data_IF_286287206194
#
_entry.id   IF_286287206194
#
_cell.length_a   1.000
_cell.length_b   1.000
_cell.length_c   1.000
_cell.angle_alpha   90.00
_cell.angle_beta   90.00
_cell.angle_gamma   90.00
#
_symmetry.space_group_name_H-M   'P 1'
#
loop_
_entity.id
_entity.type
_entity.pdbx_description
1 polymer ?
#
# COMPACT_ATOMS: atom_id res chain seq x y z
N UNK A 1 10.91 -6.66 24.11
CA UNK A 1 10.90 -6.59 22.82
C UNK A 1 9.72 -6.85 21.87
N UNK A 2 8.61 -7.84 21.95
CA UNK A 2 7.50 -7.51 21.68
C UNK A 2 6.97 -6.34 21.32
N UNK A 3 6.51 -5.54 22.36
CA UNK A 3 5.48 -4.47 22.14
C UNK A 3 6.30 -3.27 20.92
N UNK A 4 7.67 -2.82 20.95
CA UNK A 4 7.92 -2.54 19.68
C UNK A 4 7.51 -2.51 18.44
N UNK A 5 7.65 -4.18 18.48
CA UNK A 5 7.33 -4.78 17.02
C UNK A 5 5.75 -4.91 16.48
N UNK A 6 5.17 -4.83 17.54
CA UNK A 6 3.17 -4.38 17.74
C UNK A 6 3.33 -3.14 17.35
N UNK A 7 4.01 -2.05 17.80
CA UNK A 7 3.80 -0.74 17.63
C UNK A 7 4.25 -0.59 16.05
N UNK A 8 5.43 -1.49 15.51
CA UNK A 8 5.72 -1.17 14.30
C UNK A 8 4.93 -1.38 13.10
N UNK A 9 3.79 -2.67 13.67
CA UNK A 9 3.20 -3.87 12.55
C UNK A 9 1.85 -2.83 12.46
N UNK A 10 1.30 -2.15 13.44
CA UNK A 10 0.22 -1.26 13.72
C UNK A 10 0.30 -0.01 13.48
N UNK A 11 1.41 0.53 12.85
CA UNK A 11 1.88 1.68 11.98
C UNK A 11 1.72 1.53 10.23
N UNK A 12 2.54 0.45 10.26
CA UNK A 12 2.50 -0.15 9.19
C UNK A 12 0.68 -0.64 8.48
N UNK A 13 -0.17 -0.86 9.45
CA UNK A 13 -1.40 -1.37 9.12
C UNK A 13 -2.33 -0.07 8.92
N UNK A 14 -1.75 1.04 9.87
CA UNK A 14 -2.42 2.31 9.66
C UNK A 14 -1.99 2.66 8.11
N UNK A 15 -0.92 2.62 7.59
CA UNK A 15 -0.44 3.47 6.36
C UNK A 15 -0.96 2.58 5.43
N UNK A 16 -1.02 1.18 5.52
CA UNK A 16 -1.74 0.51 4.32
C UNK A 16 -3.25 0.71 3.99
N UNK A 17 -4.22 1.04 4.99
CA UNK A 17 -5.51 1.72 5.49
C UNK A 17 -5.64 2.71 4.52
N UNK A 18 -4.71 3.80 4.75
CA UNK A 18 -4.68 5.07 4.31
C UNK A 18 -4.40 4.50 2.92
N UNK A 19 -3.12 4.30 2.58
CA UNK A 19 -3.21 3.97 1.20
C UNK A 19 -4.21 3.32 0.73
N UNK A 20 -5.19 2.72 1.01
CA UNK A 20 -6.37 1.74 0.69
C UNK A 20 -7.26 3.48 0.37
N UNK A 21 -7.33 4.21 1.21
CA UNK A 21 -8.27 5.15 1.22
C UNK A 21 -7.97 5.68 0.09
N UNK A 22 -6.50 6.35 -0.36
CA UNK A 22 -6.17 7.03 -1.79
C UNK A 22 -6.78 6.64 -2.74
N UNK A 23 -6.64 5.33 -2.97
CA UNK A 23 -7.10 4.41 -3.77
C UNK A 23 -8.62 4.60 -4.33
N UNK A 24 -9.27 4.54 -2.86
CA UNK A 24 -10.93 4.23 -2.95
C UNK A 24 -11.47 5.59 -3.59
N UNK A 25 -10.81 7.11 -3.35
CA UNK A 25 -11.23 7.89 -3.91
C UNK A 25 -12.42 8.29 -2.95
N UNK A 26 -12.62 9.01 -2.03
CA UNK A 26 -13.87 9.97 -1.12
C UNK A 26 -14.07 10.75 -2.67
N UNK A 27 -15.77 10.38 -2.74
CA UNK A 27 -16.81 10.81 -3.62
C UNK A 27 -16.62 12.04 -4.52
N UNK A 28 -15.71 12.79 -3.53
CA UNK A 28 -15.14 14.15 -3.89
C UNK A 28 -13.87 14.48 -5.02
N UNK A 29 -13.27 13.65 -5.08
CA UNK A 29 -11.84 13.46 -5.91
C UNK A 29 -12.40 12.85 -7.08
N UNK A 30 -12.13 13.50 -8.42
CA UNK A 30 -12.43 13.20 -9.55
C UNK A 30 -11.03 12.76 -10.45
N UNK A 31 -10.14 12.49 -9.66
CA UNK A 31 -8.73 12.02 -10.15
C UNK A 31 -8.17 10.66 -8.70
N UNK A 32 -8.29 9.60 -8.69
CA UNK A 32 -7.32 8.49 -7.90
C UNK A 32 -5.91 8.99 -7.79
N UNK A 33 -5.47 9.44 -7.04
CA UNK A 33 -4.07 9.60 -6.57
C UNK A 33 -3.32 8.16 -6.25
N UNK A 34 -3.24 7.72 -6.94
CA UNK A 34 -2.56 6.15 -7.01
C UNK A 34 -0.65 6.98 -6.61
N UNK A 35 -0.33 7.52 -7.09
CA UNK A 35 1.61 7.87 -7.12
C UNK A 35 1.36 7.88 -5.03
N UNK A 36 0.15 8.80 -4.86
CA UNK A 36 0.72 8.94 -3.45
C UNK A 36 0.20 7.56 -2.68
N UNK A 37 -0.85 6.80 -3.03
CA UNK A 37 -0.98 5.41 -2.41
C UNK A 37 0.08 4.34 -2.67
N UNK A 38 1.27 4.52 -3.34
CA UNK A 38 1.78 3.79 -3.87
C UNK A 38 2.98 3.93 -2.87
N UNK A 39 3.43 5.26 -2.75
CA UNK A 39 4.36 5.46 -1.60
C UNK A 39 4.00 5.51 -0.27
N UNK A 40 2.92 5.46 0.09
CA UNK A 40 2.31 4.58 1.44
C UNK A 40 2.61 3.34 1.84
N UNK A 41 2.08 2.57 0.34
CA UNK A 41 2.46 0.94 0.72
C UNK A 41 3.60 0.40 0.83
N UNK A 42 4.57 1.49 -0.01
CA UNK A 42 5.60 1.12 0.31
C UNK A 42 6.25 1.74 1.48
N UNK A 43 6.30 2.64 2.37
CA UNK A 43 6.56 3.29 3.51
C UNK A 43 6.19 1.55 5.09
N UNK A 44 4.31 1.36 4.48
CA UNK A 44 4.15 0.71 5.06
C UNK A 44 4.89 -1.14 4.88
N UNK A 45 5.27 -1.80 3.95
CA UNK A 45 6.01 -2.48 3.49
C UNK A 45 7.80 -2.53 4.57
N UNK A 46 8.18 -1.52 4.71
CA UNK A 46 9.51 -1.01 5.24
C UNK A 46 9.24 -1.31 7.26
N UNK A 47 8.23 -0.95 7.21
CA UNK A 47 7.42 -1.05 8.89
C UNK A 47 6.99 -2.44 9.37
N UNK A 48 6.83 -3.06 8.04
CA UNK A 48 6.64 -4.22 8.25
C UNK A 48 7.66 -5.30 8.50
N UNK A 49 8.68 -5.28 7.36
CA UNK A 49 9.90 -5.39 7.44
C UNK A 49 10.54 -5.28 8.70
N UNK A 50 10.85 -4.14 9.38
CA UNK A 50 10.98 -3.89 10.91
C UNK A 50 10.25 -4.68 11.68
N UNK A 51 9.13 -4.73 11.85
CA UNK A 51 8.77 -5.57 13.00
C UNK A 51 8.97 -7.50 12.39
N UNK A 52 9.57 -7.77 11.43
CA UNK A 52 10.44 -8.93 11.19
C UNK A 52 8.35 -10.08 11.02
N UNK A 53 7.78 -8.95 10.03
CA UNK A 53 6.99 -9.49 9.23
C UNK A 53 6.80 -9.37 8.38
N UNK A 54 6.90 -10.59 7.42
CA UNK A 54 7.19 -10.15 6.06
C UNK A 54 6.12 -10.74 5.03
N UNK A 55 5.68 -11.78 5.74
CA UNK A 55 4.19 -12.13 4.95
C UNK A 55 3.36 -10.79 4.63
N UNK A 56 3.59 -10.13 5.65
CA UNK A 56 2.20 -8.45 5.57
C UNK A 56 3.46 -8.00 4.72
N UNK A 57 4.53 -7.48 4.79
CA UNK A 57 5.62 -7.06 3.96
C UNK A 57 5.45 -7.28 2.83
N UNK A 58 5.24 -8.61 2.40
CA UNK A 58 5.33 -9.28 0.87
C UNK A 58 4.20 -8.58 0.34
N UNK A 59 3.14 -8.66 0.73
CA UNK A 59 1.57 -8.43 0.25
C UNK A 59 1.51 -6.88 0.17
N UNK A 60 2.04 -6.17 1.05
CA UNK A 60 2.22 -4.37 1.13
C UNK A 60 3.19 -4.28 -0.19
N UNK A 61 4.35 -4.43 -0.78
CA UNK A 61 4.90 -4.13 -1.81
C UNK A 61 4.24 -4.60 -3.00
N UNK A 62 3.07 -6.00 -2.90
CA UNK A 62 2.51 -6.35 -4.12
C UNK A 62 1.63 -5.09 -4.40
N UNK A 63 0.84 -4.74 -3.39
CA UNK A 63 -0.24 -3.66 -3.79
C UNK A 63 0.53 -2.27 -4.20
N UNK A 64 2.02 -1.88 -3.29
CA UNK A 64 2.58 -0.66 -4.00
C UNK A 64 2.74 -0.83 -5.54
N UNK A 65 3.52 -2.26 -5.59
CA UNK A 65 3.82 -2.20 -7.20
C UNK A 65 1.94 -2.32 -8.11
N UNK A 66 1.33 -2.77 -7.65
CA UNK A 66 -0.20 -2.67 -8.24
C UNK A 66 -0.47 -1.45 -8.54
N UNK A 67 0.08 -0.29 -7.59
CA UNK A 67 -0.57 1.00 -7.49
C UNK A 67 0.33 1.67 -8.64
N UNK A 68 1.34 1.62 -8.39
CA UNK A 68 3.08 1.87 -9.58
C UNK A 68 2.67 1.78 -10.64
N UNK A 69 2.08 0.48 -10.87
CA UNK A 69 1.56 0.30 -12.35
C UNK A 69 0.30 0.97 -12.95
N UNK A 70 -0.98 1.24 -12.03
CA UNK A 70 -1.89 1.86 -12.41
C UNK A 70 -1.97 3.13 -12.32
N UNK A 71 -1.15 3.78 -11.89
CA UNK A 71 -0.35 5.20 -11.70
C UNK A 71 -0.06 5.57 -13.43
N UNK A 72 1.05 4.61 -13.51
CA UNK A 72 1.90 4.36 -14.93
C UNK A 72 1.45 4.50 -15.95
N UNK A 73 0.78 2.89 -15.92
CA UNK A 73 -0.24 2.02 -17.32
C UNK A 73 -1.36 2.73 -17.55
N UNK A 74 -2.02 3.64 -18.63
CA UNK A 74 -3.29 3.95 -18.99
C UNK A 74 -4.18 2.62 -18.88
N UNK A 75 -5.48 3.23 -19.30
CA UNK A 75 -6.61 2.43 -19.03
C UNK A 75 -6.59 1.12 -19.36
N UNK A 76 -6.19 0.69 -20.43
CA UNK A 76 -6.47 0.45 -21.69
C UNK A 76 -5.92 -1.08 -21.84
N UNK A 77 -5.60 -2.47 -20.80
CA UNK A 77 -4.81 -3.83 -21.01
C UNK A 77 -4.53 -3.87 -19.32
N UNK A 78 -5.47 -4.35 -18.17
CA UNK A 78 -5.23 -5.33 -17.17
C UNK A 78 -6.04 -5.80 -17.37
N UNK A 79 -6.17 -7.19 -17.56
CA UNK A 79 -7.09 -7.95 -16.65
C UNK A 79 -5.97 -8.86 -15.82
N UNK A 80 -6.67 -8.70 -14.40
CA UNK A 80 -6.05 -9.69 -13.38
C UNK A 80 -5.56 -11.03 -13.54
N UNK A 81 -4.51 -11.21 -13.34
CA UNK A 81 -3.98 -12.20 -13.55
C UNK A 81 -3.91 -13.56 -12.37
N UNK A 82 -4.72 -14.52 -12.64
CA UNK A 82 -5.19 -15.26 -11.51
C UNK A 82 -4.20 -15.71 -10.53
#
# INVERSE_FOLDING_TARGET
MAALQARKLQEGQQLLKEAENFVKTSWLKWKPDWDSAADKYMKAGTCFKAAKCYDKASNAFRKAADAHYNAKAYPLLYKPLP
#
